data_IF_451327973811
#
_entry.id   IF_451327973811
#
_cell.length_a   1.000
_cell.length_b   1.000
_cell.length_c   1.000
_cell.angle_alpha   90.00
_cell.angle_beta   90.00
_cell.angle_gamma   90.00
#
_symmetry.space_group_name_H-M   'P 1'
#
loop_
_entity.id
_entity.type
_entity.pdbx_description
1 polymer ?
#
# COMPACT_ATOMS: atom_id res chain seq x y z
N UNK A 1 -16.60 -11.19 23.05
CA UNK A 1 -17.00 -9.76 22.63
C UNK A 1 -15.90 -8.76 22.12
N UNK A 2 -14.88 -9.71 21.50
CA UNK A 2 -13.33 -9.05 20.97
C UNK A 2 -13.43 -8.95 19.61
N UNK A 3 -13.96 -10.34 18.70
CA UNK A 3 -13.74 -10.51 17.94
C UNK A 3 -14.41 -9.71 16.63
N UNK A 4 -15.83 -9.12 16.64
CA UNK A 4 -16.29 -8.11 16.25
C UNK A 4 -15.54 -6.74 15.96
N UNK A 5 -14.66 -6.62 16.92
CA UNK A 5 -13.54 -5.16 16.92
C UNK A 5 -12.83 -5.44 15.91
N UNK A 6 -12.00 -6.74 15.95
CA UNK A 6 -11.00 -7.25 14.62
C UNK A 6 -11.74 -7.44 13.60
N UNK A 7 -12.47 -7.35 13.44
CA UNK A 7 -13.78 -7.68 12.04
C UNK A 7 -14.20 -5.73 12.21
N UNK A 8 -14.43 -4.53 12.13
CA UNK A 8 -14.02 -3.63 12.64
C UNK A 8 -13.00 -2.97 12.30
N UNK A 9 -11.80 -3.24 12.20
CA UNK A 9 -10.28 -2.76 11.94
C UNK A 9 -9.96 -4.15 10.74
N UNK A 10 -10.26 -4.59 10.25
CA UNK A 10 -10.77 -5.52 8.79
C UNK A 10 -10.37 -4.44 7.74
N UNK A 11 -9.49 -4.05 7.07
CA UNK A 11 -9.16 -3.63 6.31
C UNK A 11 -9.09 -4.41 4.96
N UNK A 12 -10.25 -4.05 4.58
CA UNK A 12 -10.77 -5.55 2.93
C UNK A 12 -10.70 -4.25 1.87
N UNK A 13 -9.53 -3.42 1.94
CA UNK A 13 -9.65 -2.78 0.88
C UNK A 13 -8.23 -3.09 0.58
N UNK A 14 -8.52 -3.01 -0.50
CA UNK A 14 -7.24 -3.52 -2.39
C UNK A 14 -6.70 -1.32 -1.96
N UNK A 15 -5.44 -1.33 -1.86
CA UNK A 15 -4.71 -0.16 -1.84
C UNK A 15 -4.38 -0.09 -3.29
N UNK A 16 -4.35 1.10 -4.07
CA UNK A 16 -3.38 1.57 -5.13
C UNK A 16 -2.81 1.61 -5.25
N UNK A 17 -1.63 0.76 -6.48
CA UNK A 17 0.01 0.99 -6.41
C UNK A 17 -0.04 2.59 -6.91
N UNK A 18 0.59 3.83 -6.53
CA UNK A 18 0.99 4.63 -6.65
C UNK A 18 1.68 4.88 -8.60
N UNK A 19 1.99 4.12 -8.48
CA UNK A 19 3.17 4.09 -9.41
C UNK A 19 2.48 3.77 -11.17
N UNK A 20 1.66 2.68 -10.76
CA UNK A 20 1.00 2.25 -12.38
C UNK A 20 -0.37 1.74 -12.28
N UNK A 21 -1.33 2.21 -11.03
CA UNK A 21 -2.86 2.87 -10.81
C UNK A 21 -3.21 0.73 -10.63
N UNK A 22 -2.69 -0.40 -10.42
CA UNK A 22 -3.62 -1.57 -9.97
C UNK A 22 -3.64 -1.61 -8.84
N UNK A 23 -4.67 -2.49 -8.45
CA UNK A 23 -5.42 -2.51 -7.18
C UNK A 23 -4.50 -3.41 -5.98
N UNK A 24 -3.66 -2.97 -5.04
CA UNK A 24 -2.78 -4.03 -4.56
C UNK A 24 -3.67 -4.61 -3.23
N UNK A 25 -3.83 -6.32 -2.52
CA UNK A 25 -3.98 -6.04 -1.42
C UNK A 25 -2.99 -6.03 -0.24
N UNK A 26 -2.68 -4.94 0.55
CA UNK A 26 -2.03 -4.89 1.75
C UNK A 26 -1.73 -6.36 2.30
N UNK A 27 -2.43 -6.93 2.60
CA UNK A 27 -2.43 -8.48 3.27
C UNK A 27 -1.54 -9.57 3.01
N UNK A 28 -1.65 -9.31 1.22
CA UNK A 28 -0.36 -10.32 0.28
C UNK A 28 0.53 -9.56 -0.29
N UNK A 29 0.83 -8.10 -0.18
CA UNK A 29 1.63 -7.69 -0.69
C UNK A 29 2.75 -7.70 -0.30
N UNK A 30 4.07 -8.03 -0.80
CA UNK A 30 5.52 -8.26 -0.03
C UNK A 30 5.88 -6.59 -0.80
N UNK A 31 5.40 -6.01 -1.42
CA UNK A 31 5.74 -4.63 -1.89
C UNK A 31 5.70 -3.50 -1.12
N UNK A 32 6.16 -2.98 -0.28
CA UNK A 32 5.55 -1.70 0.28
C UNK A 32 6.72 -0.97 0.24
N UNK A 33 6.84 0.28 0.99
CA UNK A 33 7.49 1.47 1.20
C UNK A 33 6.46 2.56 2.20
N UNK A 34 7.69 2.73 3.40
CA UNK A 34 6.88 3.88 4.37
C UNK A 34 7.28 5.42 4.07
N UNK A 35 6.72 6.52 3.48
CA UNK A 35 7.50 7.52 3.34
C UNK A 35 5.79 8.20 4.09
N UNK A 36 6.74 9.13 4.62
CA UNK A 36 6.27 10.20 5.41
C UNK A 36 4.94 9.73 6.63
N UNK A 37 5.51 8.89 6.96
CA UNK A 37 4.84 7.68 8.31
C UNK A 37 3.58 6.81 7.96
N UNK A 38 3.37 7.07 6.53
CA UNK A 38 2.49 5.89 5.74
C UNK A 38 2.78 5.24 5.08
N UNK A 39 2.53 3.74 5.25
CA UNK A 39 2.57 2.61 4.07
C UNK A 39 2.04 2.66 2.79
N UNK A 40 3.16 2.71 1.66
CA UNK A 40 2.39 2.21 0.69
C UNK A 40 2.70 0.99 -0.21
N UNK A 41 1.70 0.54 -0.93
CA UNK A 41 1.92 -1.00 -1.29
C UNK A 41 2.38 -0.40 -3.09
N UNK A 42 2.82 -1.79 -3.16
CA UNK A 42 2.69 -1.75 -4.71
C UNK A 42 2.90 -3.33 -5.07
N UNK A 43 2.82 -3.46 -6.72
CA UNK A 43 2.16 -4.73 -7.43
C UNK A 43 3.36 -5.42 -7.49
N UNK A 44 4.67 -4.71 -7.64
CA UNK A 44 5.96 -5.43 -7.86
C UNK A 44 7.00 -4.57 -7.11
N UNK A 45 8.10 -5.37 -7.16
CA UNK A 45 9.47 -4.44 -6.92
C UNK A 45 9.68 -3.21 -7.65
N UNK A 46 9.52 -3.23 -9.00
CA UNK A 46 9.94 -1.90 -10.09
C UNK A 46 9.04 -1.15 -9.49
N UNK A 47 7.49 -1.41 -9.19
CA UNK A 47 6.65 -0.12 -8.81
C UNK A 47 7.46 0.54 -7.52
N UNK A 48 8.09 -0.39 -6.40
CA UNK A 48 7.84 0.43 -5.19
C UNK A 48 9.49 0.82 -5.17
N UNK A 49 10.69 0.60 -6.52
CA UNK A 49 11.63 1.25 -6.61
C UNK A 49 11.73 2.67 -7.68
N UNK A 50 10.36 2.80 -8.27
CA UNK A 50 10.33 3.51 -9.00
C UNK A 50 9.65 5.25 -7.63
N UNK A 51 8.52 4.86 -7.00
CA UNK A 51 8.44 5.72 -5.88
C UNK A 51 9.63 5.85 -4.95
N UNK A 52 10.39 4.75 -4.59
CA UNK A 52 11.40 5.02 -3.67
C UNK A 52 12.57 6.26 -4.17
N UNK A 53 12.37 6.27 -5.28
CA UNK A 53 13.52 6.72 -6.26
C UNK A 53 13.16 8.48 -5.34
N UNK A 54 11.59 8.81 -6.16
CA UNK A 54 10.97 10.28 -6.11
C UNK A 54 9.25 10.04 -5.86
N UNK A 55 9.28 9.87 -4.33
CA UNK A 55 7.90 9.65 -3.82
C UNK A 55 7.13 10.72 -4.01
N UNK A 56 7.27 11.93 -4.06
CA UNK A 56 7.11 13.22 -4.02
C UNK A 56 6.21 13.29 -5.29
N UNK A 57 6.87 13.12 -6.41
CA UNK A 57 6.42 12.61 -8.27
C UNK A 57 4.62 12.00 -8.14
N UNK A 58 4.70 10.79 -7.15
CA UNK A 58 3.30 10.31 -7.04
C UNK A 58 2.65 10.53 -5.99
N UNK A 59 2.67 11.74 -5.00
CA UNK A 59 1.84 12.20 -3.83
C UNK A 59 0.89 12.90 -4.18
N UNK A 60 1.05 13.68 -5.33
CA UNK A 60 -0.32 14.47 -5.84
C UNK A 60 -1.51 14.83 -5.37
#
# INVERSE_FOLDING_TARGET
MIDFIKKLFSQEGKEKDLVCGMMVDPKTSQFNSTFQGKIYYFCSEHCKNQFDKNPEDYLK
#
